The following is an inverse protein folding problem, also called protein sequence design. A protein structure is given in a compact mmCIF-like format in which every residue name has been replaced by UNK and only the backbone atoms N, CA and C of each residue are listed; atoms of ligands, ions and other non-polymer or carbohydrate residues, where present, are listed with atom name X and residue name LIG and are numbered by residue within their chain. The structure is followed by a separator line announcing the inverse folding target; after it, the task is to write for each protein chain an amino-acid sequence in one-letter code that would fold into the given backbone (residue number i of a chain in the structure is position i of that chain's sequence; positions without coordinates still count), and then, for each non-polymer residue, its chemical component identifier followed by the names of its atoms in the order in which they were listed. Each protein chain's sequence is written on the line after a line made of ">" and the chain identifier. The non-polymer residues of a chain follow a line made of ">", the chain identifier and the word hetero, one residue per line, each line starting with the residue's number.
data_IF_332105803686
#
_entry.id   IF_332105803686
#
_cell.length_a   1.000
_cell.length_b   1.000
_cell.length_c   1.000
_cell.angle_alpha   90.00
_cell.angle_beta   90.00
_cell.angle_gamma   90.00
#
_symmetry.space_group_name_H-M   'P 1'
#
loop_
_entity.id
_entity.type
_entity.pdbx_description
1 polymer ?
#
# COMPACT_ATOMS: atom_id res chain seq x y z
N UNK A 1 -18.08 6.85 25.87
CA UNK A 1 -17.52 6.59 24.32
C UNK A 1 -17.28 7.29 23.62
N UNK A 2 -16.46 8.15 22.62
CA UNK A 2 -15.88 9.21 22.07
C UNK A 2 -16.50 8.86 20.58
N UNK A 3 -17.17 10.08 19.91
CA UNK A 3 -16.62 9.99 18.73
C UNK A 3 -16.46 10.84 18.18
N UNK A 4 -15.21 10.92 16.68
CA UNK A 4 -14.75 11.80 15.81
C UNK A 4 -15.42 11.52 14.78
N UNK A 5 -16.21 13.15 14.09
CA UNK A 5 -17.16 12.86 12.75
C UNK A 5 -15.94 13.65 11.91
N UNK A 6 -15.59 13.24 11.08
CA UNK A 6 -14.74 13.55 9.46
C UNK A 6 -15.72 14.18 8.87
N UNK A 7 -16.09 15.47 8.70
CA UNK A 7 -16.45 16.15 7.60
C UNK A 7 -16.01 16.34 5.83
N UNK A 8 -16.30 15.92 5.12
CA UNK A 8 -15.90 15.70 3.92
C UNK A 8 -16.70 17.26 2.77
N UNK A 9 -16.53 17.64 2.89
CA UNK A 9 -16.75 18.59 2.10
C UNK A 9 -18.20 19.43 1.45
N UNK A 10 -18.85 19.61 2.65
CA UNK A 10 -20.59 20.46 3.04
C UNK A 10 -20.24 21.69 2.54
N UNK A 11 -21.68 21.95 1.86
CA UNK A 11 -21.88 23.77 1.42
C UNK A 11 -23.08 24.08 2.52
N UNK A 12 -23.21 23.41 3.59
CA UNK A 12 -23.98 23.53 4.99
C UNK A 12 -23.20 23.99 6.07
N UNK A 13 -23.01 25.32 6.64
CA UNK A 13 -22.31 25.70 7.68
C UNK A 13 -23.07 25.50 9.10
N UNK A 14 -24.52 24.98 9.28
CA UNK A 14 -25.28 24.31 10.06
C UNK A 14 -25.27 22.39 10.41
N UNK A 15 -24.59 21.86 9.71
CA UNK A 15 -24.99 20.47 9.37
C UNK A 15 -24.00 20.42 10.62
N UNK A 16 -22.57 20.72 11.28
CA UNK A 16 -21.71 19.73 12.38
C UNK A 16 -22.70 19.97 13.73
N UNK A 17 -22.99 21.06 13.67
CA UNK A 17 -23.95 21.74 14.95
C UNK A 17 -25.54 20.75 15.03
N UNK A 18 -26.04 19.81 14.34
CA UNK A 18 -27.48 19.33 14.40
C UNK A 18 -26.43 18.21 14.62
N UNK A 19 -25.23 17.75 14.63
CA UNK A 19 -24.82 16.47 14.53
C UNK A 19 -24.38 15.93 15.33
N UNK A 20 -23.52 16.96 15.86
CA UNK A 20 -23.16 17.31 17.87
C UNK A 20 -24.25 16.67 18.07
N UNK A 21 -25.49 17.58 18.18
CA UNK A 21 -26.74 17.28 19.20
C UNK A 21 -26.92 15.98 19.10
N UNK A 22 -27.61 16.05 17.93
CA UNK A 22 -28.12 14.04 17.42
C UNK A 22 -27.41 13.10 18.21
N UNK A 23 -25.69 13.05 18.18
CA UNK A 23 -24.73 12.22 18.95
C UNK A 23 -24.50 11.95 20.14
N UNK A 24 -24.76 13.60 20.92
CA UNK A 24 -25.19 13.53 22.21
C UNK A 24 -26.09 12.90 22.90
N UNK A 25 -27.08 13.10 21.93
CA UNK A 25 -28.68 12.61 22.09
C UNK A 25 -28.73 10.99 21.78
N UNK A 26 -27.78 10.45 20.98
CA UNK A 26 -27.39 9.06 21.20
C UNK A 26 -26.70 8.31 22.10
N UNK A 27 -26.14 8.95 23.15
CA UNK A 27 -24.96 8.36 24.03
C UNK A 27 -23.51 8.56 23.95
N UNK A 28 -23.20 9.16 22.73
CA UNK A 28 -21.53 9.16 22.99
C UNK A 28 -21.36 10.29 24.35
N UNK A 29 -20.18 10.61 24.47
CA UNK A 29 -19.61 11.26 25.93
C UNK A 29 -19.04 12.60 25.62
N UNK A 30 -18.48 11.89 24.41
CA UNK A 30 -17.58 13.19 23.98
C UNK A 30 -17.81 13.43 22.11
N UNK A 31 -18.27 14.46 21.45
CA UNK A 31 -18.44 14.52 20.14
C UNK A 31 -17.25 15.78 19.70
N UNK A 32 -16.62 15.20 18.85
CA UNK A 32 -15.53 16.16 17.77
C UNK A 32 -16.32 16.01 16.41
N UNK A 33 -16.08 17.18 16.09
CA UNK A 33 -16.21 17.36 14.50
C UNK A 33 -15.38 18.20 13.72
N UNK A 34 -14.70 17.70 12.86
CA UNK A 34 -13.62 18.45 12.40
C UNK A 34 -13.65 17.81 10.71
N UNK A 35 -12.59 19.00 10.12
CA UNK A 35 -12.48 18.75 8.62
C UNK A 35 -11.41 17.69 8.32
N UNK A 36 -11.80 16.86 7.50
CA UNK A 36 -10.92 15.57 6.75
C UNK A 36 -9.03 16.79 6.92
N UNK A 37 -8.41 15.37 7.29
CA UNK A 37 -6.89 15.64 7.18
C UNK A 37 -6.48 14.30 6.41
N UNK A 38 -5.46 14.56 5.64
CA UNK A 38 -4.96 13.45 4.86
C UNK A 38 -4.32 12.12 5.43
N UNK A 39 -5.16 11.04 5.32
CA UNK A 39 -4.33 9.55 6.05
C UNK A 39 -5.77 9.89 7.27
N UNK A 40 -6.39 10.47 7.10
CA UNK A 40 -7.76 9.74 7.72
C UNK A 40 -8.20 8.64 7.22
N UNK A 41 -9.01 7.65 8.08
CA UNK A 41 -9.69 6.51 7.70
C UNK A 41 -10.94 6.25 8.75
N UNK A 42 -12.03 5.96 8.72
CA UNK A 42 -13.03 5.40 9.48
C UNK A 42 -12.47 4.51 10.09
N UNK A 43 -13.09 3.80 11.66
CA UNK A 43 -12.89 2.85 12.43
C UNK A 43 -12.93 3.04 13.90
N UNK A 44 -12.88 2.12 14.79
CA UNK A 44 -13.25 2.49 16.22
C UNK A 44 -11.81 1.83 16.80
N UNK A 45 -11.69 2.59 17.90
CA UNK A 45 -10.15 2.56 18.09
C UNK A 45 -10.24 2.20 19.83
N UNK A 46 -9.71 1.28 20.22
CA UNK A 46 -10.12 1.22 21.78
C UNK A 46 -8.63 2.17 22.56
N UNK A 47 -9.27 3.49 22.86
CA UNK A 47 -8.19 4.01 23.54
C UNK A 47 -8.25 3.78 24.86
N UNK A 48 -8.68 2.43 25.80
CA UNK A 48 -8.47 2.11 26.97
C UNK A 48 -7.96 1.09 27.65
N UNK A 49 -7.22 0.02 28.09
CA UNK A 49 -7.14 -0.92 28.41
C UNK A 49 -8.01 -1.76 28.50
N UNK A 50 -7.09 -2.89 28.61
CA UNK A 50 -8.32 -4.49 28.20
C UNK A 50 -9.10 -4.74 29.52
N UNK A 51 -8.55 -4.39 31.15
CA UNK A 51 -9.48 -4.12 32.00
C UNK A 51 -10.54 -2.88 31.94
N UNK A 52 -10.27 -2.05 31.41
CA UNK A 52 -11.62 -0.66 31.43
C UNK A 52 -11.32 0.21 29.53
N UNK A 53 -12.12 -1.06 28.80
CA UNK A 53 -12.13 -0.22 27.84
C UNK A 53 -12.68 0.90 27.48
N UNK A 54 -12.28 1.81 26.46
CA UNK A 54 -12.33 3.18 25.97
C UNK A 54 -12.42 3.01 24.51
N UNK A 55 -13.92 3.54 24.13
CA UNK A 55 -13.46 3.41 22.12
C UNK A 55 -14.03 4.49 21.80
N UNK A 56 -13.39 5.29 21.23
CA UNK A 56 -13.03 5.97 19.76
C UNK A 56 -13.19 6.06 18.33
N UNK A 57 -14.75 6.17 18.51
CA UNK A 57 -15.16 6.36 16.56
C UNK A 57 -14.57 7.05 16.31
N UNK A 58 -14.30 6.81 14.67
CA UNK A 58 -13.97 7.84 13.56
C UNK A 58 -14.97 7.31 12.62
N UNK A 59 -15.41 8.23 12.26
CA UNK A 59 -17.16 8.30 11.46
C UNK A 59 -16.80 9.44 10.09
N UNK A 60 -17.61 9.24 9.44
CA UNK A 60 -17.74 10.05 8.30
C UNK A 60 -18.68 11.11 7.64
N UNK A 61 -18.62 12.46 7.34
CA UNK A 61 -20.06 12.91 7.39
C UNK A 61 -20.13 13.80 5.57
N UNK A 62 -20.87 12.62 4.71
CA UNK A 62 -20.51 13.14 3.71
C UNK A 62 -22.48 12.84 3.15
N UNK A 63 -22.25 14.04 2.42
CA UNK A 63 -23.85 14.19 1.69
C UNK A 63 -25.27 14.27 2.68
N UNK A 64 -24.60 15.16 3.91
CA UNK A 64 -25.41 15.01 5.30
C UNK A 64 -25.90 13.63 5.58
N UNK A 65 -25.24 12.45 5.92
CA UNK A 65 -25.37 11.38 5.99
C UNK A 65 -24.16 11.40 6.83
N UNK A 66 -24.21 10.52 7.96
CA UNK A 66 -23.30 9.72 8.90
C UNK A 66 -22.84 8.40 8.39
N UNK A 67 -21.41 8.55 8.15
CA UNK A 67 -21.39 7.07 8.14
C UNK A 67 -20.50 6.76 8.87
N UNK A 68 -21.52 5.30 9.83
CA UNK A 68 -20.63 5.04 11.01
C UNK A 68 -20.14 3.19 10.47
N UNK A 69 -18.30 3.14 11.00
CA UNK A 69 -17.78 1.86 10.98
C UNK A 69 -18.44 1.02 11.24
N UNK A 70 -19.03 -0.68 10.37
CA UNK A 70 -18.09 -0.63 9.32
C UNK A 70 -18.32 -0.01 7.87
N UNK A 71 -19.60 0.64 7.77
CA UNK A 71 -19.82 1.65 6.19
C UNK A 71 -21.37 1.53 6.83
N UNK A 72 -22.04 1.66 7.52
CA UNK A 72 -23.66 2.25 7.90
C UNK A 72 -24.13 3.25 8.11
N UNK A 73 -24.51 4.08 7.15
CA UNK A 73 -25.58 5.24 6.57
C UNK A 73 -26.54 5.27 7.64
N UNK A 74 -26.35 6.73 8.09
CA UNK A 74 -27.51 7.04 9.31
C UNK A 74 -27.70 8.37 8.89
N UNK A 75 -29.01 8.82 8.67
CA UNK A 75 -29.25 10.04 8.65
C UNK A 75 -29.72 11.15 10.02
N UNK A 76 -30.06 12.18 10.15
CA UNK A 76 -30.27 12.81 11.21
C UNK A 76 -31.84 12.37 12.48
N UNK A 77 -32.57 11.77 11.32
CA UNK A 77 -33.73 11.53 11.99
C UNK A 77 -33.68 9.64 12.36
N UNK A 78 -32.65 9.03 12.16
CA UNK A 78 -32.54 7.81 12.31
C UNK A 78 -31.62 7.52 13.68
N UNK A 79 -31.92 8.75 14.55
CA UNK A 79 -31.34 8.44 15.93
C UNK A 79 -31.38 7.19 16.76
N UNK A 80 -32.91 6.36 16.48
CA UNK A 80 -32.89 4.86 16.93
C UNK A 80 -31.94 4.09 16.61
N UNK A 81 -31.78 3.87 15.27
CA UNK A 81 -30.53 3.28 14.41
C UNK A 81 -28.84 3.70 14.63
N UNK A 82 -28.57 5.01 15.04
CA UNK A 82 -26.95 5.23 15.73
C UNK A 82 -27.17 4.87 17.64
N UNK A 83 -28.71 4.49 17.81
CA UNK A 83 -28.15 4.03 19.50
C UNK A 83 -28.27 2.18 19.46
N UNK A 84 -28.80 1.59 18.40
CA UNK A 84 -28.70 0.38 18.14
C UNK A 84 -27.20 -0.18 17.77
N UNK A 85 -26.62 0.46 16.99
CA UNK A 85 -25.05 0.38 16.91
C UNK A 85 -24.25 0.68 17.55
N UNK A 86 -24.78 1.76 18.55
CA UNK A 86 -23.71 1.85 20.05
C UNK A 86 -23.78 0.86 21.11
N UNK A 87 -25.02 0.38 20.89
CA UNK A 87 -25.62 -0.92 21.60
C UNK A 87 -24.58 -2.13 21.65
N UNK A 88 -24.94 -2.24 20.47
CA UNK A 88 -23.98 -3.50 19.60
C UNK A 88 -22.79 -3.69 19.88
N UNK A 89 -21.96 -2.18 19.67
CA UNK A 89 -20.98 -1.94 19.78
C UNK A 89 -20.37 -2.02 21.81
N UNK A 90 -21.30 -1.21 22.31
CA UNK A 90 -20.68 -2.18 23.54
C UNK A 90 -20.65 -3.12 24.52
N UNK A 91 -21.97 -4.20 23.52
CA UNK A 91 -22.31 -5.63 24.08
C UNK A 91 -20.99 -6.27 23.41
N UNK A 92 -19.97 -6.09 23.11
CA UNK A 92 -19.20 -6.56 22.41
C UNK A 92 -19.61 -7.38 20.98
N UNK A 93 -20.75 -7.06 20.50
CA UNK A 93 -21.55 -7.83 19.45
C UNK A 93 -20.81 -7.49 17.82
N UNK A 94 -19.81 -6.27 17.61
CA UNK A 94 -19.48 -6.02 16.45
C UNK A 94 -18.03 -5.98 16.52
N UNK A 95 -17.55 -7.18 16.20
CA UNK A 95 -16.01 -7.53 16.17
C UNK A 95 -15.90 -6.61 14.80
N UNK A 96 -16.28 -6.50 14.10
CA UNK A 96 -16.24 -5.04 12.50
C UNK A 96 -16.05 -3.86 13.06
N UNK A 97 -16.75 -3.53 14.43
CA UNK A 97 -16.56 -2.27 15.08
C UNK A 97 -15.47 -1.76 15.91
N UNK A 98 -15.06 -3.26 16.86
CA UNK A 98 -13.81 -3.22 17.38
C UNK A 98 -12.23 -3.46 16.50
N UNK A 99 -12.36 -3.83 15.66
CA UNK A 99 -11.39 -3.64 14.57
C UNK A 99 -11.62 -2.44 13.22
N UNK A 100 -10.31 -1.52 13.51
CA UNK A 100 -10.72 -0.44 12.33
C UNK A 100 -10.57 -1.30 11.09
N UNK A 101 -11.50 -1.12 9.99
CA UNK A 101 -10.79 -1.19 8.71
C UNK A 101 -9.40 -1.13 8.25
N UNK A 102 -8.90 -2.05 8.10
CA UNK A 102 -7.47 -1.71 7.64
C UNK A 102 -7.58 -1.53 5.98
N UNK A 103 -6.29 -1.27 5.35
CA UNK A 103 -6.36 -0.52 3.83
C UNK A 103 -7.28 -1.95 2.93
N UNK A 104 -7.55 -0.95 2.35
CA UNK A 104 -8.70 -1.85 1.16
C UNK A 104 -10.28 -1.99 1.61
N UNK A 105 -10.10 -1.90 3.28
CA UNK A 105 -11.84 -1.57 3.87
C UNK A 105 -11.58 -2.84 4.56
N UNK A 106 -10.73 -3.60 4.32
CA UNK A 106 -10.57 -5.61 4.86
C UNK A 106 -9.74 -4.72 6.15
N UNK A 107 -10.69 -6.10 7.02
CA UNK A 107 -10.07 -6.13 8.83
C UNK A 107 -8.49 -6.83 8.81
N UNK A 108 -8.04 -6.76 9.86
CA UNK A 108 -6.47 -7.57 9.73
C UNK A 108 -6.48 -9.03 9.47
N UNK A 109 -7.52 -9.73 10.36
CA UNK A 109 -7.71 -11.34 9.39
C UNK A 109 -7.88 -11.41 7.92
N UNK A 110 -8.72 -10.50 7.43
CA UNK A 110 -9.34 -10.59 5.41
C UNK A 110 -7.78 -9.92 5.02
N UNK A 111 -7.10 -9.17 5.55
CA UNK A 111 -5.93 -8.76 5.04
C UNK A 111 -4.64 -9.37 4.77
N UNK A 112 -4.45 -10.67 6.06
CA UNK A 112 -3.95 -11.73 6.32
C UNK A 112 -4.03 -12.66 5.51
N UNK A 113 -5.08 -13.17 5.13
CA UNK A 113 -5.80 -13.88 3.68
C UNK A 113 -5.29 -13.83 2.94
N UNK A 114 -5.77 -12.45 2.74
CA UNK A 114 -5.41 -11.69 1.15
C UNK A 114 -3.90 -11.74 0.71
N UNK A 115 -3.35 -11.64 1.65
CA UNK A 115 -1.55 -11.55 1.61
C UNK A 115 -1.30 -13.27 1.64
N UNK A 116 -1.44 -13.76 2.38
CA UNK A 116 -1.49 -15.20 2.22
C UNK A 116 -2.04 -15.92 0.69
N UNK A 117 -3.01 -15.80 0.52
CA UNK A 117 -3.45 -15.67 -1.31
C UNK A 117 -2.19 -15.66 -2.33
N UNK A 118 -1.82 -14.41 -1.46
CA UNK A 118 -0.87 -13.75 -2.85
C UNK A 118 0.54 -14.23 -2.70
N UNK A 119 1.27 -14.82 -1.81
CA UNK A 119 2.45 -15.10 -0.94
C UNK A 119 2.93 -16.47 -2.05
N UNK A 120 2.45 -17.37 -3.02
CA UNK A 120 2.70 -17.60 -3.74
C UNK A 120 4.00 -17.12 -4.70
N UNK A 121 5.07 -17.95 -4.78
CA UNK A 121 6.30 -17.50 -5.29
C UNK A 121 6.16 -17.47 -6.89
N UNK A 122 6.73 -16.80 -7.58
CA UNK A 122 6.79 -16.92 -8.84
C UNK A 122 7.76 -17.92 -9.61
N UNK A 123 7.63 -18.67 -9.96
CA UNK A 123 8.57 -19.75 -10.45
C UNK A 123 8.76 -19.55 -11.97
N UNK A 124 8.77 -18.56 -12.34
CA UNK A 124 9.22 -18.47 -13.68
C UNK A 124 10.10 -17.55 -14.48
N UNK A 125 11.35 -17.10 -14.65
CA UNK A 125 12.05 -16.32 -15.16
C UNK A 125 10.99 -15.31 -16.07
N UNK A 126 10.88 -14.09 -15.85
CA UNK A 126 10.10 -13.09 -15.88
C UNK A 126 10.75 -12.18 -17.20
N UNK A 127 12.09 -11.06 -16.75
CA UNK A 127 13.05 -10.35 -17.53
C UNK A 127 12.68 -11.06 -19.18
N UNK A 128 12.74 -10.02 -20.07
CA UNK A 128 12.27 -9.85 -21.89
C UNK A 128 10.97 -10.11 -21.97
N UNK A 129 10.37 -11.07 -21.02
CA UNK A 129 9.02 -11.54 -21.58
C UNK A 129 7.89 -10.67 -21.79
N UNK A 130 6.44 -10.92 -22.74
CA UNK A 130 5.94 -9.69 -22.74
C UNK A 130 4.94 -9.55 -21.10
N UNK A 131 4.69 -8.60 -21.23
CA UNK A 131 4.10 -8.25 -19.37
C UNK A 131 2.63 -9.07 -19.53
N UNK A 132 1.91 -8.54 -20.40
CA UNK A 132 0.27 -9.22 -20.54
C UNK A 132 0.47 -10.85 -20.61
N UNK A 133 1.36 -11.50 -20.98
CA UNK A 133 1.31 -12.79 -20.88
C UNK A 133 1.71 -13.17 -18.83
N UNK A 134 2.26 -12.32 -18.85
CA UNK A 134 3.13 -12.78 -17.78
C UNK A 134 1.91 -12.41 -16.34
N UNK A 135 1.01 -11.05 -16.74
CA UNK A 135 -0.05 -11.17 -15.48
C UNK A 135 -1.33 -12.30 -15.96
N UNK A 136 -1.40 -12.46 -17.12
CA UNK A 136 -2.62 -13.80 -17.39
C UNK A 136 -1.84 -14.74 -16.91
N UNK A 137 -0.53 -15.15 -16.82
CA UNK A 137 -0.26 -16.66 -16.63
C UNK A 137 -0.13 -16.72 -15.00
N UNK A 138 0.51 -15.53 -14.51
CA UNK A 138 0.45 -15.44 -12.96
C UNK A 138 -0.73 -15.46 -12.08
N UNK A 139 -1.86 -14.80 -12.81
CA UNK A 139 -3.88 -14.79 -12.57
C UNK A 139 -3.74 -16.65 -12.71
N UNK A 140 -4.08 -17.72 -13.86
CA UNK A 140 -3.95 -18.62 -14.16
C UNK A 140 -3.56 -19.78 -12.95
N UNK A 141 -2.15 -19.52 -12.78
CA UNK A 141 -0.84 -20.48 -12.10
C UNK A 141 -2.06 -20.47 -10.98
N UNK A 142 -2.29 -19.11 -10.21
CA UNK A 142 -3.00 -19.73 -8.62
C UNK A 142 -4.44 -19.35 -8.44
N UNK A 143 -5.27 -19.24 -9.72
CA UNK A 143 -6.14 -19.33 -10.08
C UNK A 143 -6.95 -18.24 -9.20
N UNK A 144 -6.42 -17.02 -9.61
CA UNK A 144 -6.81 -15.74 -8.86
C UNK A 144 -7.93 -15.17 -9.63
N UNK A 145 -9.37 -15.13 -8.69
CA UNK A 145 -10.71 -14.71 -9.37
C UNK A 145 -10.19 -13.28 -9.62
N UNK A 146 -10.21 -12.86 -10.60
CA UNK A 146 -9.52 -11.78 -11.04
C UNK A 146 -10.05 -10.47 -12.06
N UNK A 147 -11.11 -9.92 -11.87
CA UNK A 147 -12.10 -9.38 -12.87
C UNK A 147 -10.70 -8.10 -13.37
N UNK A 148 -10.82 -8.10 -15.10
CA UNK A 148 -10.25 -6.74 -15.51
C UNK A 148 -11.30 -6.24 -16.65
N UNK A 149 -11.45 -5.36 -16.41
CA UNK A 149 -12.41 -4.25 -17.57
C UNK A 149 -11.74 -3.97 -18.64
N UNK A 150 -12.29 -3.70 -20.07
CA UNK A 150 -11.67 -4.37 -21.16
C UNK A 150 -11.21 -3.11 -21.43
N UNK A 151 -10.86 -2.35 -21.05
CA UNK A 151 -9.85 -0.36 -21.15
C UNK A 151 -8.52 -0.71 -20.05
N UNK A 152 -8.93 -1.60 -19.45
CA UNK A 152 -7.58 -2.24 -18.81
C UNK A 152 -7.17 -3.22 -19.28
N UNK A 153 -7.66 -4.12 -19.79
CA UNK A 153 -7.12 -5.42 -20.61
C UNK A 153 -6.67 -5.08 -22.43
N UNK A 154 -7.26 -4.02 -22.57
CA UNK A 154 -6.78 -3.21 -23.61
C UNK A 154 -4.99 -2.58 -23.40
N UNK A 155 -4.99 -1.60 -22.26
CA UNK A 155 -3.41 -1.07 -21.58
C UNK A 155 -3.09 -1.89 -21.57
N UNK A 156 -3.08 -3.50 -21.08
CA UNK A 156 -2.30 -4.59 -20.44
C UNK A 156 -2.13 -5.05 -21.97
N UNK A 157 -2.32 -5.33 -22.48
CA UNK A 157 -2.50 -6.23 -23.93
C UNK A 157 -1.34 -4.83 -25.07
N UNK A 158 -1.54 -3.97 -24.77
CA UNK A 158 -0.50 -2.90 -25.28
C UNK A 158 0.75 -2.72 -25.04
N UNK A 159 1.05 -3.23 -23.61
CA UNK A 159 2.48 -3.05 -23.01
C UNK A 159 3.46 -3.82 -23.31
N UNK A 160 4.56 -3.70 -23.39
CA UNK A 160 6.12 -3.82 -23.88
C UNK A 160 6.51 -5.63 -23.16
N UNK A 161 7.97 -5.53 -23.17
CA UNK A 161 8.36 -6.11 -22.27
C UNK A 161 8.63 -6.09 -21.19
N UNK A 162 8.74 -7.02 -19.82
CA UNK A 162 9.35 -6.54 -18.12
C UNK A 162 11.01 -6.39 -18.69
N UNK A 163 11.47 -5.41 -17.53
CA UNK A 163 12.69 -5.27 -16.79
C UNK A 163 12.98 -5.62 -16.07
N UNK A 164 12.82 -6.27 -15.27
CA UNK A 164 13.14 -6.69 -14.07
C UNK A 164 12.56 -8.15 -13.98
N UNK A 165 13.77 -8.54 -13.09
CA UNK A 165 13.45 -10.51 -12.89
C UNK A 165 12.59 -10.34 -11.41
N UNK A 166 11.21 -11.12 -11.53
CA UNK A 166 10.18 -11.06 -10.82
C UNK A 166 10.51 -12.54 -10.00
N UNK A 167 11.27 -13.38 -10.38
CA UNK A 167 11.49 -14.59 -9.94
C UNK A 167 11.77 -14.93 -8.65
N UNK A 168 11.18 -15.59 -8.04
CA UNK A 168 11.49 -15.80 -6.22
C UNK A 168 10.51 -14.99 -5.62
N UNK A 169 9.77 -13.80 -6.13
CA UNK A 169 9.20 -13.00 -5.47
C UNK A 169 7.61 -13.66 -5.22
N UNK A 170 7.07 -12.89 -4.42
CA UNK A 170 5.69 -13.79 -3.83
C UNK A 170 4.80 -12.30 -5.33
N UNK A 171 3.77 -13.59 -5.52
CA UNK A 171 2.40 -13.31 -6.82
C UNK A 171 2.16 -11.71 -6.81
N UNK A 172 1.60 -11.25 -5.64
CA UNK A 172 0.83 -10.11 -5.09
C UNK A 172 1.74 -8.98 -5.25
N UNK A 173 3.27 -8.86 -5.21
CA UNK A 173 3.72 -8.32 -5.17
C UNK A 173 4.78 -7.91 -6.88
N UNK A 174 4.57 -9.25 -7.40
CA UNK A 174 5.00 -9.32 -8.59
C UNK A 174 3.63 -8.52 -9.50
N UNK A 175 2.52 -9.09 -9.30
CA UNK A 175 1.32 -8.56 -10.12
C UNK A 175 1.18 -6.94 -9.61
N UNK A 176 1.78 -6.33 -8.65
CA UNK A 176 1.80 -4.88 -8.21
C UNK A 176 2.77 -4.08 -8.97
N UNK A 177 3.68 -4.63 -9.43
CA UNK A 177 5.41 -4.51 -10.08
C UNK A 177 4.80 -4.21 -11.78
N UNK A 178 4.05 -5.44 -12.44
CA UNK A 178 3.78 -5.15 -13.41
C UNK A 178 2.44 -4.71 -13.87
N UNK A 179 1.49 -4.12 -12.71
CA UNK A 179 0.23 -3.47 -13.13
C UNK A 179 1.34 -1.62 -13.02
N UNK A 180 1.69 -1.55 -12.13
CA UNK A 180 2.34 0.01 -11.97
C UNK A 180 2.59 0.83 -13.01
N UNK A 181 3.51 0.14 -14.05
CA UNK A 181 3.85 1.32 -14.99
C UNK A 181 3.08 1.58 -16.18
N UNK A 182 1.46 0.78 -15.82
CA UNK A 182 0.29 0.80 -16.45
C UNK A 182 -0.48 1.92 -16.40
N UNK A 183 -0.20 2.59 -15.06
CA UNK A 183 -1.38 3.61 -13.91
C UNK A 183 -2.07 2.22 -13.11
N UNK A 184 -2.50 1.09 -13.01
CA UNK A 184 -2.89 0.40 -12.71
C UNK A 184 -2.63 -0.32 -11.39
N UNK A 185 -3.46 -0.66 -11.05
CA UNK A 185 -3.34 -1.81 -9.41
C UNK A 185 -4.32 -2.96 -9.51
N UNK A 186 -3.76 -3.57 -8.46
CA UNK A 186 -4.66 -5.09 -8.02
C UNK A 186 -5.56 -4.13 -6.70
N UNK A 187 -7.17 -4.59 -6.45
CA UNK A 187 -7.56 -4.13 -5.38
C UNK A 187 -8.20 -5.29 -4.88
N UNK A 188 -8.37 -5.83 -3.86
CA UNK A 188 -9.01 -6.71 -2.98
C UNK A 188 -10.76 -6.67 -3.04
N UNK A 189 -11.31 -7.00 -2.94
CA UNK A 189 -12.99 -6.59 -3.38
C UNK A 189 -13.48 -7.59 -2.36
N UNK A 190 -14.91 -7.57 -1.61
CA UNK A 190 -15.65 -8.63 -1.12
C UNK A 190 -15.86 -9.96 -1.76
N UNK A 191 -14.99 -10.90 -0.57
CA UNK A 191 -15.38 -12.67 -0.97
C UNK A 191 -14.03 -12.99 -1.84
N UNK A 192 -12.79 -12.48 -1.17
CA UNK A 192 -11.39 -12.85 -1.63
C UNK A 192 -11.62 -12.68 -3.16
N UNK A 193 -11.88 -11.91 -3.71
CA UNK A 193 -11.99 -11.69 -5.49
C UNK A 193 -10.94 -10.16 -5.70
N UNK A 194 -10.42 -10.06 -7.03
CA UNK A 194 -9.35 -9.29 -7.00
C UNK A 194 -10.16 -8.33 -8.18
N UNK A 195 -9.76 -7.01 -8.09
CA UNK A 195 -10.18 -5.89 -9.78
C UNK A 195 -8.50 -5.60 -9.59
N UNK A 196 -8.53 -5.05 -10.86
CA UNK A 196 -7.51 -4.53 -11.83
C UNK A 196 -8.60 -3.14 -12.20
N UNK A 197 -7.97 -1.92 -10.88
CA UNK A 197 -8.33 -0.31 -11.25
C UNK A 197 -7.30 0.29 -12.05
N UNK A 198 -7.50 1.29 -11.98
CA UNK A 198 -6.78 2.72 -12.48
C UNK A 198 -6.13 3.25 -11.18
N UNK A 199 -5.07 3.46 -10.80
CA UNK A 199 -4.35 4.11 -9.60
C UNK A 199 -4.55 5.64 -9.63
N UNK A 200 -6.12 6.38 -8.67
CA UNK A 200 -5.83 7.27 -8.16
C UNK A 200 -5.60 7.63 -7.02
N UNK A 201 -5.47 9.27 -6.69
CA UNK A 201 -5.10 9.33 -5.28
C UNK A 201 -6.18 8.75 -4.06
N UNK A 202 -7.47 8.24 -4.56
CA UNK A 202 -8.82 7.81 -4.01
C UNK A 202 -9.36 6.50 -3.88
N UNK A 203 -8.31 5.81 -4.71
CA UNK A 203 -8.31 4.21 -4.70
C UNK A 203 -6.75 3.58 -3.95
N UNK A 204 -7.36 3.09 -3.04
CA UNK A 204 -5.76 2.23 -2.92
C UNK A 204 -5.70 0.86 -3.25
N UNK A 205 -4.62 0.71 -3.60
CA UNK A 205 -4.23 -0.72 -4.39
C UNK A 205 -3.35 -1.53 -3.88
N UNK A 206 -3.00 -2.44 -4.29
CA UNK A 206 -2.38 -3.30 -3.12
C UNK A 206 -0.76 -2.79 -3.50
N UNK A 207 0.09 -2.64 -2.84
CA UNK A 207 1.51 -2.39 -3.04
C UNK A 207 2.34 -2.74 -3.17
N UNK A 208 3.63 -2.01 -4.06
CA UNK A 208 4.79 -3.20 -4.23
C UNK A 208 5.73 -3.30 -2.82
N UNK A 209 5.27 -4.60 -2.64
CA UNK A 209 6.15 -4.98 -0.97
C UNK A 209 5.52 -3.86 0.25
N UNK A 210 5.50 -4.40 1.44
CA UNK A 210 5.02 -3.79 2.41
C UNK A 210 6.34 -3.19 3.43
N UNK A 211 6.04 -2.04 4.10
CA UNK A 211 7.25 -1.76 5.00
C UNK A 211 7.25 -3.01 6.02
N UNK A 212 8.43 -2.98 6.33
CA UNK A 212 8.63 -3.49 7.74
C UNK A 212 9.00 -2.59 9.06
N UNK A 213 8.24 -3.73 9.64
CA UNK A 213 7.89 -3.27 11.27
C UNK A 213 10.16 -2.92 11.97
N UNK A 214 10.61 -3.44 10.97
CA UNK A 214 12.26 -3.60 11.36
C UNK A 214 12.76 -2.58 10.92
N UNK A 215 14.13 -2.28 11.61
CA UNK A 215 15.12 -1.02 10.75
C UNK A 215 15.40 -2.23 9.88
N UNK A 216 16.10 -1.34 8.54
CA UNK A 216 16.64 -1.77 7.35
C UNK A 216 18.15 -2.81 7.82
N UNK A 217 18.63 -2.58 8.91
CA UNK A 217 19.74 -3.12 9.19
C UNK A 217 19.79 -4.72 9.88
N UNK A 218 17.97 -4.66 10.21
CA UNK A 218 17.72 -6.21 10.82
C UNK A 218 16.80 -6.71 9.76
N UNK A 219 16.26 -6.67 8.95
CA UNK A 219 15.70 -6.60 7.44
C UNK A 219 16.50 -6.97 6.66
N UNK A 220 17.95 -6.03 6.61
CA UNK A 220 18.40 -6.60 5.47
C UNK A 220 19.70 -6.66 6.02
N UNK A 221 20.41 -7.75 7.09
CA UNK A 221 22.09 -7.02 7.69
C UNK A 221 23.07 -7.00 6.54
N UNK A 222 23.11 -7.43 5.55
CA UNK A 222 24.38 -7.74 4.09
C UNK A 222 24.29 -6.37 3.38
N UNK A 223 23.54 -5.52 3.93
CA UNK A 223 23.52 -3.96 3.45
C UNK A 223 24.37 -3.38 3.83
N UNK A 224 24.92 -3.58 5.56
CA UNK A 224 26.13 -3.12 6.54
C UNK A 224 27.58 -3.71 6.21
N UNK A 225 27.09 -4.86 5.45
CA UNK A 225 28.75 -5.29 5.53
C UNK A 225 29.69 -4.52 4.50
N UNK A 226 30.84 -4.83 4.94
CA UNK A 226 31.66 -3.68 4.08
C UNK A 226 32.14 -4.60 2.55
N UNK A 227 32.47 -3.80 1.16
CA UNK A 227 32.94 -4.36 0.56
C UNK A 227 34.45 -2.80 -0.02
N UNK A 228 34.56 -3.78 -0.74
CA UNK A 228 35.95 -3.15 -1.61
C UNK A 228 35.54 -2.58 -3.13
N UNK A 229 35.59 -1.37 -3.75
CA UNK A 229 35.14 -1.15 -4.45
C UNK A 229 36.44 -0.50 -4.95
N UNK A 230 35.80 -1.27 -6.45
CA UNK A 230 37.27 -0.46 -8.07
C UNK A 230 36.21 0.69 -8.61
N UNK A 231 37.32 1.62 -9.27
CA UNK A 231 36.84 2.46 -9.74
C UNK A 231 35.93 2.04 -11.42
N UNK A 232 34.94 2.03 -11.68
CA UNK A 232 34.04 1.22 -12.77
C UNK A 232 33.36 2.40 -13.13
N UNK A 233 32.59 2.02 -14.83
CA UNK A 233 31.79 3.19 -15.18
C UNK A 233 30.92 1.92 -16.02
N UNK A 234 29.58 1.47 -15.75
CA UNK A 234 28.86 0.87 -16.09
C UNK A 234 27.36 1.56 -16.57
N UNK A 235 26.52 0.50 -17.06
CA UNK A 235 24.81 0.93 -17.26
C UNK A 235 24.35 0.69 -16.43
N UNK A 236 23.33 1.61 -15.36
CA UNK A 236 22.72 1.50 -13.91
C UNK A 236 21.98 0.08 -14.18
N UNK A 237 21.10 -0.48 -14.79
CA UNK A 237 20.44 -1.74 -14.53
C UNK A 237 22.08 -2.90 -14.63
N UNK A 238 23.14 -3.10 -15.45
CA UNK A 238 24.40 -3.56 -15.26
C UNK A 238 24.65 -3.74 -13.39
N UNK A 239 24.69 -2.88 -13.47
CA UNK A 239 25.76 -2.30 -12.11
C UNK A 239 24.00 -2.79 -10.94
N UNK A 240 23.18 -2.79 -10.93
CA UNK A 240 21.97 -2.98 -9.97
C UNK A 240 22.08 -4.74 -10.03
N UNK A 241 22.06 -5.37 -11.55
CA UNK A 241 22.24 -6.56 -11.47
C UNK A 241 23.24 -7.45 -10.62
N UNK A 242 24.31 -6.53 -11.23
CA UNK A 242 25.70 -7.48 -10.55
C UNK A 242 25.58 -7.00 -8.66
N UNK A 243 24.82 -5.97 -8.36
CA UNK A 243 24.34 -5.60 -7.35
C UNK A 243 23.50 -7.07 -6.41
N UNK A 244 22.68 -6.99 -7.14
CA UNK A 244 21.66 -7.78 -6.90
C UNK A 244 22.10 -9.59 -6.67
N UNK A 245 22.80 -9.67 -7.87
CA UNK A 245 23.66 -11.43 -7.83
C UNK A 245 24.73 -11.13 -6.09
N UNK A 246 25.24 -10.35 -6.00
CA UNK A 246 26.53 -10.75 -5.04
C UNK A 246 25.65 -9.88 -3.56
N UNK A 247 24.43 -9.66 -3.95
CA UNK A 247 23.64 -9.31 -2.11
C UNK A 247 22.56 -10.64 -2.11
N UNK A 248 22.52 -11.44 -3.08
CA UNK A 248 21.65 -12.28 -3.24
C UNK A 248 20.02 -12.10 -2.92
N UNK A 249 19.87 -10.85 -3.69
CA UNK A 249 18.69 -9.48 -2.87
C UNK A 249 17.95 -9.14 -4.13
N UNK A 250 16.88 -9.15 -4.61
CA UNK A 250 16.40 -8.96 -5.90
C UNK A 250 16.12 -7.23 -5.46
N UNK A 251 16.69 -6.78 -6.65
CA UNK A 251 16.54 -5.02 -6.32
C UNK A 251 15.58 -4.53 -7.86
N UNK A 252 14.36 -3.98 -7.78
CA UNK A 252 13.41 -3.38 -9.08
C UNK A 252 13.80 -2.37 -8.75
N UNK A 253 13.48 -1.73 -10.26
CA UNK A 253 13.53 -0.39 -10.20
C UNK A 253 12.19 0.09 -10.32
N UNK A 254 11.46 1.11 -10.17
CA UNK A 254 10.05 1.53 -9.97
C UNK A 254 9.97 2.73 -11.47
N UNK A 255 9.71 1.91 -12.94
CA UNK A 255 9.67 2.11 -14.20
C UNK A 255 8.53 3.32 -14.11
N UNK A 256 7.94 3.12 -13.35
CA UNK A 256 6.99 4.60 -13.48
C UNK A 256 7.33 5.87 -13.20
N UNK A 257 8.29 5.45 -12.23
CA UNK A 257 8.90 7.16 -11.47
C UNK A 257 10.21 7.10 -12.51
N UNK A 258 10.93 6.23 -12.91
CA UNK A 258 11.88 6.54 -13.78
C UNK A 258 11.44 7.14 -15.37
N UNK A 259 10.22 6.55 -15.75
CA UNK A 259 9.44 6.93 -16.91
C UNK A 259 9.27 8.64 -16.30
N UNK A 260 8.69 8.75 -15.54
CA UNK A 260 8.00 10.34 -15.31
C UNK A 260 9.45 11.36 -14.77
N UNK A 261 10.21 11.11 -14.32
CA UNK A 261 11.65 11.29 -14.43
C UNK A 261 12.88 11.33 -15.44
N UNK A 262 12.46 10.94 -16.38
CA UNK A 262 13.40 10.30 -17.45
C UNK A 262 14.52 9.98 -17.17
N UNK A 263 14.39 9.03 -16.29
CA UNK A 263 15.98 8.29 -16.10
C UNK A 263 16.08 7.17 -16.70
N UNK A 264 16.88 7.06 -17.76
CA UNK A 264 17.29 5.86 -18.88
C UNK A 264 18.05 4.77 -17.83
N UNK A 265 17.65 3.62 -17.82
CA UNK A 265 18.17 2.51 -17.40
C UNK A 265 19.44 2.33 -18.16
N UNK A 266 19.67 2.51 -19.07
CA UNK A 266 20.85 2.33 -19.69
C UNK A 266 22.34 3.62 -19.19
N UNK A 267 21.72 4.55 -18.77
CA UNK A 267 22.39 6.08 -18.64
C UNK A 267 23.52 5.26 -17.79
N UNK A 268 25.04 5.44 -17.82
CA UNK A 268 26.41 4.84 -16.96
C UNK A 268 25.95 5.71 -15.85
N UNK A 269 26.25 4.90 -14.69
CA UNK A 269 26.51 5.42 -13.16
C UNK A 269 28.23 5.26 -12.90
N UNK A 270 28.56 5.34 -12.34
CA UNK A 270 30.29 5.63 -12.08
C UNK A 270 30.41 5.47 -10.27
N UNK A 271 31.51 4.21 -9.90
CA UNK A 271 31.56 4.11 -8.79
C UNK A 271 32.97 4.37 -8.35
N UNK A 272 33.15 4.82 -7.26
CA UNK A 272 34.80 5.11 -6.53
C UNK A 272 35.31 4.16 -6.45
N UNK A 273 36.51 4.09 -6.29
CA UNK A 273 37.55 3.03 -5.39
C UNK A 273 37.71 3.32 -4.24
N UNK A 274 37.22 2.25 -3.36
CA UNK A 274 37.53 2.93 -1.39
C UNK A 274 36.66 1.83 -0.94
N UNK A 275 36.75 2.08 0.17
CA UNK A 275 35.63 0.90 1.41
C UNK A 275 34.70 1.28 1.72
N UNK A 276 33.53 0.79 1.32
CA UNK A 276 32.23 0.89 1.52
C UNK A 276 31.28 0.09 1.92
N UNK A 277 30.10 0.09 2.74
CA UNK A 277 28.81 -0.52 3.06
C UNK A 277 28.42 -0.89 1.63
N UNK A 278 28.15 -1.98 1.83
CA UNK A 278 26.90 -2.05 0.55
C UNK A 278 25.44 -1.47 0.37
N UNK A 279 25.20 -0.61 1.51
CA UNK A 279 24.07 0.39 1.20
C UNK A 279 24.62 1.51 1.03
N UNK A 280 26.12 2.08 0.95
CA UNK A 280 26.54 3.31 0.45
C UNK A 280 26.81 3.19 -0.61
N UNK A 281 27.29 2.07 -1.52
CA UNK A 281 27.65 1.89 -2.71
C UNK A 281 26.36 1.72 -3.48
N UNK A 282 25.26 1.42 -3.04
CA UNK A 282 23.93 1.35 -3.83
C UNK A 282 23.52 3.00 -3.59
N UNK A 283 23.41 3.57 -2.36
CA UNK A 283 23.20 5.02 -2.55
C UNK A 283 23.99 6.00 -3.81
N UNK A 284 25.13 5.56 -3.66
CA UNK A 284 26.32 6.29 -4.42
C UNK A 284 25.67 6.14 -5.95
N UNK A 285 25.66 5.33 -6.17
CA UNK A 285 24.96 4.72 -7.96
C UNK A 285 23.89 5.21 -7.87
N UNK A 286 22.70 5.38 -7.18
CA UNK A 286 21.58 5.68 -7.43
C UNK A 286 21.21 6.97 -7.55
N UNK A 287 22.33 7.97 -6.80
CA UNK A 287 21.99 9.44 -6.69
C UNK A 287 22.64 10.31 -7.80
N UNK A 288 23.14 9.50 -8.32
CA UNK A 288 23.84 10.08 -9.71
C UNK A 288 22.57 10.48 -10.59
N UNK A 289 21.48 9.84 -10.72
CA UNK A 289 20.11 9.73 -11.17
C UNK A 289 19.03 10.39 -10.23
N UNK A 290 19.28 10.28 -9.46
CA UNK A 290 18.41 11.78 -8.33
C UNK A 290 17.12 10.48 -7.74
N UNK A 291 17.85 9.09 -7.32
CA UNK A 291 17.25 7.85 -6.94
C UNK A 291 17.42 7.59 -5.80
N UNK A 292 16.75 6.52 -5.32
CA UNK A 292 17.07 6.16 -3.68
C UNK A 292 16.44 4.83 -3.53
N UNK A 293 16.35 4.24 -2.51
CA UNK A 293 16.12 2.70 -2.36
C UNK A 293 15.50 2.45 -0.82
N UNK A 294 14.08 1.55 -0.97
CA UNK A 294 13.76 1.23 0.52
C UNK A 294 13.84 -0.19 0.51
N UNK A 295 13.92 -0.73 1.77
CA UNK A 295 13.60 -1.97 1.80
C UNK A 295 12.03 -2.20 1.78
N UNK A 296 11.74 -3.25 1.46
CA UNK A 296 10.25 -3.90 1.40
C UNK A 296 10.18 -4.99 1.30
N UNK A 297 9.26 -5.75 1.86
CA UNK A 297 8.80 -6.96 2.52
C UNK A 297 7.91 -7.47 1.05
N UNK A 298 7.99 -8.74 0.15
CA UNK A 298 7.18 -8.97 -0.25
C UNK A 298 5.71 -9.69 0.25
N UNK A 299 5.23 -10.34 -0.19
CA UNK A 299 3.90 -10.57 0.42
C UNK A 299 3.85 -12.06 1.21
N UNK A 300 5.37 -12.81 0.74
CA UNK A 300 5.32 -13.93 1.84
C UNK A 300 7.01 -13.70 2.42
N UNK A 301 6.35 -12.42 3.06
CA UNK A 301 7.83 -11.79 4.11
C UNK A 301 9.53 -11.78 3.66
N UNK A 302 9.80 -12.36 2.12
CA UNK A 302 10.86 -11.88 1.64
C UNK A 302 11.46 -10.31 1.52
N UNK A 303 12.62 -10.01 1.77
CA UNK A 303 12.75 -8.97 1.60
C UNK A 303 13.50 -8.49 0.13
N UNK A 304 12.98 -7.50 -0.12
CA UNK A 304 13.86 -7.18 -1.46
C UNK A 304 13.87 -5.34 -1.54
N UNK A 305 14.81 -5.25 -2.55
CA UNK A 305 15.37 -3.72 -2.75
C UNK A 305 14.19 -2.73 -3.79
N UNK A 306 13.48 -1.86 -3.05
CA UNK A 306 12.62 -1.16 -3.99
C UNK A 306 13.31 0.72 -4.41
N UNK A 307 13.88 0.00 -5.55
CA UNK A 307 14.59 1.58 -6.12
C UNK A 307 13.02 2.80 -6.79
N UNK A 308 13.19 4.18 -6.53
CA UNK A 308 12.62 4.98 -6.80
C UNK A 308 12.86 6.22 -6.89
N UNK A 309 12.31 6.88 -7.05
CA UNK A 309 13.08 8.51 -6.84
C UNK A 309 12.93 9.11 -5.04
N UNK A 310 13.29 9.96 -4.79
CA UNK A 310 13.10 10.93 -3.63
C UNK A 310 11.50 10.77 -3.02
N UNK A 311 11.36 11.40 -3.78
CA UNK A 311 9.95 12.09 -3.75
C UNK A 311 8.80 11.25 -3.39
N UNK A 312 8.80 9.83 -4.57
CA UNK A 312 7.76 8.62 -4.01
C UNK A 312 8.30 7.74 -3.81
N UNK A 313 9.71 7.81 -2.59
CA UNK A 313 9.65 6.68 -1.66
C UNK A 313 9.50 7.90 -0.30
N UNK A 314 9.75 8.96 -0.28
CA UNK A 314 9.23 9.54 1.26
C UNK A 314 7.67 10.32 0.89
N UNK A 315 6.54 9.50 1.32
CA UNK A 315 5.27 10.07 1.85
C UNK A 315 5.82 11.61 2.24
N UNK A 316 5.18 12.39 1.71
CA UNK A 316 5.52 14.13 1.85
C UNK A 316 5.53 14.33 3.65
N UNK A 317 6.65 14.51 4.36
CA UNK A 317 6.85 15.00 5.61
C UNK A 317 6.72 16.81 4.75
N UNK A 318 5.23 17.21 5.09
CA UNK A 318 4.48 18.56 5.23
C UNK A 318 3.27 18.65 5.69
#
# INVERSE_FOLDING_TARGET
>A
MEIEVIHEGSRSILAPQQWAEVLGRAGFSRVSIRSRRVGDEPGVENIGSSKFPRYRVVAFLRDDRLVLPPAEKCNQRELGKIKAWLRELQQGGNEAASNPMGPFGLSPPQLDRARQQLATRVGVATEGKNRAELINQLINDQRLPVEIDIRQRNQIAGSGAVSDSLEGLATGTALAVLLRPLGLGLQPTEGERWRVIKKTSDSPVWPVGWDSDQSAARTVPVLGKQVATQKVALPLNDAIAQLAARLDIPILLDDRELARSSVNRKANVTMRAGRFIHSAVLRQLLRQHQLTFAVRLDDAAQPFLWVSTFTSLRPNAL
#
